data_IF_184571773236
#
_entry.id   IF_184571773236
#
_cell.length_a   1.000
_cell.length_b   1.000
_cell.length_c   1.000
_cell.angle_alpha   90.00
_cell.angle_beta   90.00
_cell.angle_gamma   90.00
#
_symmetry.space_group_name_H-M   'P 1'
#
loop_
_entity.id
_entity.type
_entity.pdbx_description
1 polymer ?
#
# COMPACT_ATOMS: atom_id res chain seq x y z
N UNK A 1 -10.72 9.62 -11.53
CA UNK A 1 -9.82 9.25 -10.64
C UNK A 1 -9.43 7.43 -10.92
N UNK A 2 -7.93 7.63 -10.82
CA UNK A 2 -6.68 6.70 -10.91
C UNK A 2 -6.53 5.78 -9.49
N UNK A 3 -7.35 4.85 -8.96
CA UNK A 3 -7.53 4.53 -8.13
C UNK A 3 -6.11 3.03 -8.07
N UNK A 4 -5.02 3.10 -9.53
CA UNK A 4 -4.18 2.20 -9.63
C UNK A 4 -3.07 2.95 -9.30
N UNK A 5 -3.17 4.16 -9.00
CA UNK A 5 -1.57 4.96 -8.52
C UNK A 5 -1.14 3.80 -6.90
N UNK A 6 0.07 3.35 -7.09
CA UNK A 6 0.49 3.38 -5.36
C UNK A 6 1.42 4.63 -5.01
N UNK A 7 0.66 5.40 -3.84
CA UNK A 7 1.36 6.71 -3.13
C UNK A 7 2.56 6.66 -2.63
N UNK A 8 3.00 5.77 -2.54
CA UNK A 8 4.72 5.69 -2.23
C UNK A 8 5.55 5.73 -3.37
N UNK A 9 5.55 5.02 -4.61
CA UNK A 9 6.35 5.32 -5.58
C UNK A 9 5.87 5.59 -7.05
N UNK A 10 4.41 6.42 -6.89
CA UNK A 10 3.47 6.89 -8.12
C UNK A 10 3.56 6.11 -9.09
N UNK A 11 3.76 4.89 -9.09
CA UNK A 11 3.43 3.57 -10.15
C UNK A 11 2.57 2.96 -9.94
N UNK A 12 2.27 2.53 -11.13
CA UNK A 12 1.05 1.68 -11.10
C UNK A 12 0.75 0.48 -9.97
N UNK A 13 -0.49 0.75 -8.77
CA UNK A 13 -0.61 -0.62 -8.01
C UNK A 13 -0.86 -1.81 -8.41
N UNK A 14 -1.08 -2.15 -9.40
CA UNK A 14 -1.72 -2.97 -10.09
C UNK A 14 -3.13 -3.38 -9.15
N UNK A 15 -4.10 -2.86 -8.37
CA UNK A 15 -4.98 -2.84 -8.02
C UNK A 15 -5.92 -2.22 -8.95
N UNK A 16 -6.68 -3.37 -9.34
CA UNK A 16 -7.97 -3.38 -10.48
C UNK A 16 -8.84 -2.76 -10.13
N UNK A 17 -9.17 -1.87 -9.42
CA UNK A 17 -10.68 -1.41 -8.93
C UNK A 17 -10.75 -0.19 -10.14
N UNK A 18 -10.11 0.64 -11.11
CA UNK A 18 -10.44 1.38 -12.05
C UNK A 18 -10.64 0.47 -13.74
N UNK A 19 -10.73 -1.07 -13.08
CA UNK A 19 -10.68 -1.98 -14.53
C UNK A 19 -11.98 -2.24 -13.99
N UNK A 20 -12.90 -2.07 -12.78
CA UNK A 20 -14.24 -2.58 -12.75
C UNK A 20 -13.99 -3.91 -11.87
N UNK A 21 -13.07 -4.06 -11.42
CA UNK A 21 -12.76 -5.32 -10.47
C UNK A 21 -13.39 -4.77 -9.23
N UNK A 22 -13.70 -5.99 -7.94
CA UNK A 22 -14.18 -5.35 -6.61
C UNK A 22 -13.03 -5.36 -5.97
N UNK A 23 -12.97 -4.62 -4.91
CA UNK A 23 -11.91 -4.41 -4.18
C UNK A 23 -11.25 -5.61 -3.39
N UNK A 24 -11.85 -6.48 -3.40
CA UNK A 24 -11.86 -7.90 -3.03
C UNK A 24 -10.93 -8.74 -3.96
N UNK A 25 -10.99 -8.49 -5.37
CA UNK A 25 -9.80 -9.16 -6.23
C UNK A 25 -8.47 -8.02 -6.23
N UNK A 26 -8.56 -7.34 -5.75
CA UNK A 26 -6.78 -6.75 -5.23
C UNK A 26 -6.13 -7.66 -4.11
N UNK A 27 -5.22 -7.60 -5.06
CA UNK A 27 -3.87 -8.60 -4.03
C UNK A 27 -3.45 -8.10 -2.78
N UNK A 28 -3.91 -6.70 -2.34
CA UNK A 28 -3.68 -6.33 -1.33
C UNK A 28 -4.73 -6.59 -0.02
N UNK A 29 -5.79 -6.64 -0.85
CA UNK A 29 -6.96 -7.34 0.05
C UNK A 29 -6.66 -8.56 0.28
N UNK A 30 -6.35 -9.61 -0.71
CA UNK A 30 -5.75 -10.84 -0.51
C UNK A 30 -4.92 -10.80 0.65
N UNK A 31 -4.07 -10.01 0.41
CA UNK A 31 -2.93 -10.36 1.61
C UNK A 31 -3.17 -10.84 2.91
N UNK A 32 -2.59 -11.90 3.16
CA UNK A 32 -2.33 -12.71 4.65
C UNK A 32 -1.72 -11.89 5.43
N UNK A 33 -0.66 -10.72 5.06
CA UNK A 33 -0.06 -10.33 5.90
C UNK A 33 -0.93 -8.87 6.22
N UNK A 34 -1.41 -8.17 7.30
CA UNK A 34 -2.44 -6.65 7.21
C UNK A 34 -1.11 -5.94 6.81
N UNK A 35 -1.71 -5.39 5.80
CA UNK A 35 -0.96 -4.41 4.77
C UNK A 35 -1.12 -3.22 5.91
N UNK A 36 -1.93 -2.73 6.35
CA UNK A 36 -2.53 -1.49 7.19
C UNK A 36 -1.85 -1.74 8.44
N UNK A 37 -0.90 -2.45 8.75
CA UNK A 37 -0.58 -2.54 10.11
C UNK A 37 1.08 -2.34 9.71
N UNK A 38 1.57 -3.01 8.47
CA UNK A 38 3.16 -2.59 8.25
C UNK A 38 3.20 -1.20 7.55
N UNK A 39 1.98 -0.75 7.08
CA UNK A 39 2.08 0.85 6.53
C UNK A 39 1.72 2.08 7.56
N UNK A 40 1.00 1.38 8.84
CA UNK A 40 1.20 2.31 10.07
C UNK A 40 2.77 2.24 10.86
N UNK A 41 3.21 0.97 10.35
CA UNK A 41 4.91 1.01 11.18
C UNK A 41 5.68 1.60 10.50
N UNK A 42 5.58 1.99 8.63
CA UNK A 42 6.28 2.42 8.20
C UNK A 42 6.08 3.77 7.90
N UNK A 43 5.00 4.50 8.38
CA UNK A 43 4.93 5.74 8.60
C UNK A 43 5.36 6.15 10.13
N UNK A 44 5.13 5.54 10.73
CA UNK A 44 5.85 5.62 12.34
C UNK A 44 7.49 6.13 11.91
N UNK A 45 7.85 5.10 11.09
CA UNK A 45 9.60 5.64 10.88
C UNK A 45 9.37 6.92 10.03
N UNK A 46 8.58 7.13 8.62
CA UNK A 46 8.84 7.92 7.90
C UNK A 46 7.58 9.64 8.01
N UNK A 47 7.73 9.92 9.12
CA UNK A 47 6.50 10.51 9.17
C UNK A 47 5.74 11.57 8.31
N UNK A 48 6.81 11.89 7.12
CA UNK A 48 6.99 12.60 6.10
C UNK A 48 6.08 12.19 4.98
N UNK A 49 5.78 10.80 5.27
CA UNK A 49 5.11 10.37 3.93
C UNK A 49 3.51 10.03 4.52
N UNK A 50 3.54 10.73 5.58
CA UNK A 50 1.76 9.96 6.61
C UNK A 50 0.91 10.79 5.67
N UNK A 51 1.04 12.27 4.97
CA UNK A 51 0.27 13.07 4.59
C UNK A 51 -0.21 12.54 3.36
N UNK A 52 0.34 11.42 2.63
CA UNK A 52 0.82 11.22 1.06
C UNK A 52 -0.50 9.07 1.47
N UNK A 53 -0.21 9.10 2.64
CA UNK A 53 -0.67 7.88 2.90
C UNK A 53 -2.42 7.70 3.75
N UNK A 54 -1.90 8.84 5.10
CA UNK A 54 -3.34 8.52 6.10
C UNK A 54 -4.44 8.98 5.17
N UNK A 55 -4.71 9.61 4.06
CA UNK A 55 -5.92 10.15 3.49
C UNK A 55 -6.45 8.67 3.07
N UNK A 56 -5.96 7.11 2.67
CA UNK A 56 -5.94 6.32 1.59
C UNK A 56 -5.70 5.34 2.40
N UNK A 57 -6.85 4.06 3.03
CA UNK A 57 -6.36 2.86 3.31
C UNK A 57 -5.90 2.02 1.77
N UNK A 58 -4.86 2.41 1.32
CA UNK A 58 -5.10 2.31 -0.21
C UNK A 58 -3.91 1.23 -0.26
N UNK A 59 -4.38 0.10 -1.68
CA UNK A 59 -3.41 -0.49 -1.75
C UNK A 59 -2.03 -0.05 -1.88
N UNK A 60 -0.77 0.01 -1.46
CA UNK A 60 0.43 0.31 -1.89
C UNK A 60 0.65 -0.85 -3.66
N UNK A 61 2.04 -0.75 -4.34
CA UNK A 61 2.68 -1.45 -5.48
C UNK A 61 3.02 -2.84 -3.96
N UNK A 62 2.76 -4.02 -4.92
CA UNK A 62 3.55 -5.31 -4.35
C UNK A 62 5.12 -5.29 -4.18
N UNK A 63 6.22 -4.31 -4.91
CA UNK A 63 7.36 -4.06 -5.00
C UNK A 63 7.53 -2.91 -3.84
N UNK A 64 6.82 -1.90 -3.48
CA UNK A 64 6.73 -1.48 -2.47
C UNK A 64 6.45 -1.95 -0.87
N UNK A 65 5.31 -2.67 -1.17
CA UNK A 65 5.12 -3.73 -0.11
C UNK A 65 6.57 -4.52 0.61
N UNK A 66 7.01 -4.72 -0.42
CA UNK A 66 8.18 -5.73 -0.38
C UNK A 66 9.19 -5.09 0.38
N UNK A 67 9.43 -4.08 -0.22
CA UNK A 67 11.08 -2.88 -0.22
C UNK A 67 10.17 -2.49 1.63
N UNK A 68 9.40 -1.64 1.62
CA UNK A 68 8.61 -2.01 3.14
C UNK A 68 8.87 -3.03 4.66
N UNK A 69 8.44 -4.00 3.85
CA UNK A 69 8.82 -5.01 5.06
C UNK A 69 9.98 -5.87 5.02
N UNK A 70 11.63 -5.14 4.13
CA UNK A 70 12.69 -5.39 4.41
C UNK A 70 13.14 -4.57 5.37
N UNK A 71 13.14 -3.11 4.89
CA UNK A 71 12.97 -2.25 5.71
C UNK A 71 12.35 -2.02 6.94
N UNK A 72 11.46 -2.44 7.69
CA UNK A 72 11.05 -2.59 8.79
C UNK A 72 12.11 -3.71 9.87
N UNK A 73 12.32 -2.77 10.99
CA UNK A 73 12.97 -3.79 11.86
C UNK A 73 11.99 -4.83 12.20
N UNK A 74 12.70 -6.42 12.58
CA UNK A 74 11.84 -7.08 13.08
C UNK A 74 11.30 -6.48 14.40
N UNK A 75 9.85 -7.10 14.67
CA UNK A 75 9.15 -6.53 15.90
C UNK A 75 9.97 -7.21 17.23
#
# INVERSE_FOLDING_TARGET
>A
MSADICPICQKTNQCAISAGAAPSSCWCMQSEVSITTIIRQYLSVNPELTASLAAQQQCICASCLSHIQHTLPPE
#
